data_IF_972411993076
#
_entry.id   IF_972411993076
#
_cell.length_a   1.000
_cell.length_b   1.000
_cell.length_c   1.000
_cell.angle_alpha   90.00
_cell.angle_beta   90.00
_cell.angle_gamma   90.00
#
_symmetry.space_group_name_H-M   'P 1'
#
loop_
_entity.id
_entity.type
_entity.pdbx_description
1 polymer ?
#
# COMPACT_ATOMS: atom_id res chain seq x y z
N UNK A 1 67.44 14.52 -12.88
CA UNK A 1 66.55 16.17 -13.02
C UNK A 1 65.26 16.21 -12.39
N UNK A 2 64.61 17.52 -12.38
CA UNK A 2 63.47 17.33 -11.36
C UNK A 2 62.33 18.27 -12.05
N UNK A 3 60.76 18.02 -12.46
CA UNK A 3 60.04 18.54 -11.68
C UNK A 3 58.26 18.49 -12.80
N UNK A 4 57.61 18.43 -11.30
CA UNK A 4 56.35 19.80 -11.14
C UNK A 4 55.72 19.01 -11.82
N UNK A 5 54.29 18.63 -11.57
CA UNK A 5 53.86 19.40 -10.17
C UNK A 5 51.72 19.57 -10.23
N UNK A 6 51.18 19.51 -9.53
CA UNK A 6 50.18 19.86 -9.21
C UNK A 6 49.31 19.63 -10.58
N UNK A 7 47.91 18.91 -10.06
CA UNK A 7 46.32 20.00 -10.08
C UNK A 7 45.39 19.11 -9.36
N UNK A 8 44.38 19.42 -8.11
CA UNK A 8 43.33 19.29 -7.61
C UNK A 8 42.71 17.88 -7.93
N UNK A 9 43.25 17.55 -6.79
CA UNK A 9 41.37 16.53 -6.05
C UNK A 9 40.22 16.87 -6.78
N UNK A 10 39.86 16.30 -7.80
CA UNK A 10 37.61 16.00 -8.04
C UNK A 10 37.35 15.51 -6.40
N UNK A 11 37.08 16.95 -5.96
CA UNK A 11 36.47 16.69 -5.08
C UNK A 11 35.07 16.15 -6.07
N UNK A 12 34.59 15.23 -5.92
CA UNK A 12 33.07 14.88 -6.15
C UNK A 12 32.24 15.74 -5.48
N UNK A 13 32.11 16.78 -6.07
CA UNK A 13 30.46 17.76 -5.98
C UNK A 13 29.75 16.12 -6.17
N UNK A 14 29.55 15.49 -4.97
CA UNK A 14 28.41 15.08 -5.15
C UNK A 14 27.20 16.15 -5.15
N UNK A 15 26.43 15.56 -6.55
CA UNK A 15 25.09 16.96 -7.05
C UNK A 15 24.74 17.03 -5.57
N UNK A 16 24.40 18.43 -5.23
CA UNK A 16 23.36 19.05 -4.30
C UNK A 16 22.09 18.51 -4.44
N UNK A 17 21.58 17.34 -4.46
CA UNK A 17 20.34 16.50 -4.90
C UNK A 17 19.58 17.40 -4.05
N UNK A 18 18.98 18.13 -4.96
CA UNK A 18 17.80 18.62 -4.58
C UNK A 18 17.21 18.63 -3.49
N UNK A 19 17.59 19.69 -2.54
CA UNK A 19 17.10 19.31 -1.24
C UNK A 19 15.56 20.32 -0.45
N UNK A 20 15.22 19.95 -1.98
CA UNK A 20 12.84 19.79 -1.81
C UNK A 20 12.77 18.89 -1.29
N UNK A 21 13.12 17.70 -1.07
CA UNK A 21 12.90 16.84 -0.68
C UNK A 21 12.63 16.64 0.68
N UNK A 22 13.31 17.17 1.45
CA UNK A 22 12.94 17.35 3.27
C UNK A 22 12.06 18.44 4.36
N UNK A 23 11.81 19.32 2.63
CA UNK A 23 10.50 20.02 3.14
C UNK A 23 9.23 19.34 2.84
N UNK A 24 9.10 18.57 1.82
CA UNK A 24 7.64 18.01 1.67
C UNK A 24 7.23 16.96 2.40
N UNK A 25 7.23 16.32 3.77
CA UNK A 25 6.66 15.04 3.93
C UNK A 25 6.69 15.46 5.74
N UNK A 26 6.03 16.78 5.48
CA UNK A 26 5.57 17.59 6.66
C UNK A 26 3.78 16.49 6.77
N UNK A 27 3.74 15.91 7.74
CA UNK A 27 2.13 15.30 7.73
C UNK A 27 1.16 15.92 8.41
N UNK A 28 0.14 16.33 7.58
CA UNK A 28 -0.50 17.74 7.89
C UNK A 28 -1.52 17.06 8.70
N UNK A 29 -1.83 16.33 8.29
CA UNK A 29 -2.76 15.24 9.13
C UNK A 29 -2.54 15.53 10.91
N UNK A 30 -1.10 14.97 11.06
CA UNK A 30 -0.52 15.10 12.39
C UNK A 30 -0.07 16.52 13.04
N UNK A 31 -0.24 17.63 12.72
CA UNK A 31 0.51 18.65 12.81
C UNK A 31 -0.95 19.33 12.72
N UNK A 32 -2.24 19.58 12.50
CA UNK A 32 -3.41 19.51 12.44
C UNK A 32 -3.92 19.30 14.03
N UNK A 33 -3.82 17.99 14.11
CA UNK A 33 -4.19 16.98 15.36
C UNK A 33 -3.18 17.84 16.75
N UNK A 34 -1.69 17.68 16.53
CA UNK A 34 -0.93 18.68 17.54
C UNK A 34 -1.49 20.37 17.27
N UNK A 35 -1.86 20.62 16.78
CA UNK A 35 -1.84 22.06 16.84
C UNK A 35 -3.62 22.29 17.42
N UNK A 36 -4.68 21.84 17.02
CA UNK A 36 -6.02 21.87 17.43
C UNK A 36 -5.69 21.28 19.12
N UNK A 37 -5.36 20.14 19.25
CA UNK A 37 -4.77 19.87 20.72
C UNK A 37 -4.20 20.81 21.66
N UNK A 38 -3.27 21.66 20.84
CA UNK A 38 -2.82 22.93 21.73
C UNK A 38 -3.89 23.80 21.98
N UNK A 39 -4.58 24.10 20.83
CA UNK A 39 -5.61 25.14 21.36
C UNK A 39 -6.83 24.76 22.21
N UNK A 40 -6.87 23.64 22.66
CA UNK A 40 -7.87 22.89 23.10
C UNK A 40 -7.34 23.28 24.88
N UNK A 41 -6.38 23.45 24.75
CA UNK A 41 -5.42 23.55 26.54
C UNK A 41 -5.60 25.01 27.02
N UNK A 42 -6.29 26.06 25.76
CA UNK A 42 -6.17 27.24 26.03
C UNK A 42 -7.56 27.65 26.83
N UNK A 43 -7.55 28.70 27.01
CA UNK A 43 -9.20 28.77 27.56
C UNK A 43 -9.74 29.72 26.52
N UNK A 44 -10.82 28.77 26.26
CA UNK A 44 -11.73 28.86 24.83
C UNK A 44 -13.27 28.92 25.47
N UNK A 45 -13.98 30.10 24.94
CA UNK A 45 -15.74 29.76 24.61
C UNK A 45 -15.68 27.97 24.73
N UNK A 46 -17.03 27.82 25.38
CA UNK A 46 -16.74 26.36 25.56
C UNK A 46 -17.66 25.59 24.01
N UNK A 47 -18.46 26.57 23.63
CA UNK A 47 -19.20 26.19 22.34
C UNK A 47 -17.73 25.66 21.50
N UNK A 48 -16.81 26.61 20.89
CA UNK A 48 -15.87 26.54 20.12
C UNK A 48 -15.00 25.28 20.77
N UNK A 49 -14.76 24.99 22.00
CA UNK A 49 -14.16 24.45 22.45
C UNK A 49 -14.46 22.84 22.00
N UNK A 50 -15.73 22.45 22.46
CA UNK A 50 -16.73 21.65 21.87
C UNK A 50 -16.58 21.02 20.65
N UNK A 51 -16.73 22.60 19.54
CA UNK A 51 -16.43 21.94 18.10
C UNK A 51 -14.93 21.71 17.73
N UNK A 52 -14.23 22.73 18.53
CA UNK A 52 -12.46 21.96 18.26
C UNK A 52 -12.24 20.27 19.05
N UNK A 53 -12.96 19.81 19.74
CA UNK A 53 -12.91 18.69 20.16
C UNK A 53 -13.38 17.79 19.33
N UNK A 54 -14.35 18.09 18.90
CA UNK A 54 -15.12 17.18 17.40
C UNK A 54 -14.06 16.79 16.02
N UNK A 55 -14.32 18.07 16.26
CA UNK A 55 -12.71 17.69 14.99
C UNK A 55 -11.37 17.37 15.43
N UNK A 56 -10.62 17.21 16.76
CA UNK A 56 -9.65 16.45 16.73
C UNK A 56 -10.14 15.24 16.55
N UNK A 57 -10.98 14.48 17.40
CA UNK A 57 -11.47 13.00 17.37
C UNK A 57 -11.93 12.97 15.95
N UNK A 58 -12.24 13.14 15.20
CA UNK A 58 -12.63 13.12 13.73
C UNK A 58 -11.10 12.88 12.86
N UNK A 59 -10.33 13.76 13.16
CA UNK A 59 -8.95 13.69 13.20
C UNK A 59 -8.32 12.63 13.13
N UNK A 60 -8.34 12.06 14.56
CA UNK A 60 -7.68 10.65 15.28
C UNK A 60 -8.40 9.43 14.46
N UNK A 61 -9.27 9.98 14.22
CA UNK A 61 -10.31 8.06 13.43
C UNK A 61 -9.55 8.26 12.26
N UNK A 62 -9.44 9.39 11.21
CA UNK A 62 -8.70 8.81 10.24
C UNK A 62 -7.27 8.66 10.25
N UNK A 63 -6.44 9.35 10.94
CA UNK A 63 -5.32 8.75 11.42
C UNK A 63 -4.91 7.76 11.72
N UNK A 64 -6.15 6.58 12.74
CA UNK A 64 -6.26 5.14 12.64
C UNK A 64 -6.12 4.31 11.69
N UNK A 65 -7.28 4.51 11.08
CA UNK A 65 -7.93 4.36 9.28
C UNK A 65 -6.22 4.12 8.57
N UNK A 66 -5.58 5.39 8.40
CA UNK A 66 -4.32 5.42 7.98
C UNK A 66 -2.95 4.51 8.29
N UNK A 67 -2.94 4.55 9.94
CA UNK A 67 -2.14 2.90 10.54
C UNK A 67 -2.27 1.97 10.20
N UNK A 68 -4.11 1.87 9.92
CA UNK A 68 -4.15 0.14 9.83
C UNK A 68 -3.40 -0.12 8.03
N UNK A 69 -4.65 0.78 7.11
CA UNK A 69 -4.15 0.65 6.09
C UNK A 69 -2.90 0.77 5.89
N UNK A 70 -1.99 1.13 6.32
CA UNK A 70 -0.32 1.03 6.38
C UNK A 70 0.02 -0.32 6.91
N UNK A 71 -0.33 -1.00 7.53
CA UNK A 71 -0.18 -2.21 8.12
C UNK A 71 -0.57 -3.08 7.29
N UNK A 72 -1.55 -3.42 6.42
CA UNK A 72 -2.34 -3.98 5.95
C UNK A 72 -1.32 -4.04 4.38
N UNK A 73 -0.92 -2.66 3.95
CA UNK A 73 0.04 -2.85 2.63
C UNK A 73 1.05 -3.37 2.93
N UNK A 74 1.58 -3.12 3.92
CA UNK A 74 3.04 -4.29 4.04
C UNK A 74 2.70 -5.56 4.54
N UNK A 75 1.88 -5.91 5.01
CA UNK A 75 1.39 -7.57 4.97
C UNK A 75 1.07 -7.81 3.87
N UNK A 76 0.40 -7.23 2.75
CA UNK A 76 -0.05 -7.24 1.98
C UNK A 76 1.63 -7.53 0.89
N UNK A 77 1.87 -6.30 0.53
CA UNK A 77 3.86 -6.85 0.30
C UNK A 77 4.99 -8.07 0.42
N UNK A 78 4.35 -7.96 1.62
CA UNK A 78 5.19 -9.16 2.43
C UNK A 78 4.89 -10.40 1.54
N UNK A 79 3.87 -10.76 1.83
CA UNK A 79 2.74 -11.96 0.96
C UNK A 79 2.41 -11.85 -0.34
N UNK A 80 2.86 -10.96 -0.67
CA UNK A 80 2.22 -10.66 -2.66
C UNK A 80 2.63 -12.22 -3.20
N UNK A 81 4.11 -12.36 -3.45
CA UNK A 81 4.77 -13.24 -3.99
C UNK A 81 4.44 -14.77 -3.57
N UNK A 82 4.22 -14.80 -2.33
CA UNK A 82 3.21 -16.69 -1.59
C UNK A 82 2.13 -16.22 -2.21
N UNK A 83 1.31 -15.40 -2.15
CA UNK A 83 -0.39 -15.20 -2.83
C UNK A 83 -0.38 -15.95 -4.38
N UNK A 84 0.81 -14.63 -5.23
CA UNK A 84 0.91 -15.26 -6.57
C UNK A 84 1.23 -16.39 -6.71
N UNK A 85 2.13 -17.46 -6.06
CA UNK A 85 2.82 -18.60 -6.17
C UNK A 85 1.50 -19.56 -5.85
N UNK A 86 0.74 -19.59 -5.20
CA UNK A 86 -0.54 -20.30 -4.94
C UNK A 86 -1.67 -20.03 -5.89
N UNK A 87 -1.88 -18.85 -6.24
CA UNK A 87 -2.74 -18.41 -7.16
C UNK A 87 -2.57 -19.40 -8.24
N UNK A 88 -1.04 -19.24 -8.58
CA UNK A 88 -0.89 -19.78 -10.10
C UNK A 88 -0.48 -21.27 -10.14
N UNK A 89 -0.23 -21.69 -8.91
CA UNK A 89 -0.48 -23.37 -8.69
C UNK A 89 -1.60 -24.15 -9.18
N UNK A 90 -2.49 -23.18 -8.48
CA UNK A 90 -4.13 -23.25 -8.93
C UNK A 90 -4.65 -23.29 -9.97
N UNK A 91 -4.09 -22.08 -10.71
CA UNK A 91 -4.90 -21.84 -12.00
C UNK A 91 -4.01 -22.94 -12.87
N UNK A 92 -2.86 -23.49 -13.11
CA UNK A 92 -2.17 -24.40 -13.65
C UNK A 92 -2.85 -25.63 -13.25
N UNK A 93 -2.86 -25.75 -12.23
CA UNK A 93 -3.76 -27.70 -11.70
C UNK A 93 -5.37 -27.94 -12.58
N UNK A 94 -5.84 -26.40 -12.57
CA UNK A 94 -7.34 -26.13 -12.83
C UNK A 94 -6.97 -26.50 -14.61
N UNK A 95 -5.86 -25.60 -14.91
CA UNK A 95 -5.91 -25.95 -16.42
C UNK A 95 -5.42 -27.43 -17.15
N UNK A 96 -4.58 -27.77 -16.25
CA UNK A 96 -4.35 -29.43 -16.81
C UNK A 96 -5.49 -30.15 -16.42
N UNK A 97 -6.65 -30.16 -15.53
CA UNK A 97 -7.84 -31.03 -14.98
C UNK A 97 -8.87 -30.40 -16.33
N UNK A 98 -8.87 -29.45 -16.73
CA UNK A 98 -9.69 -29.13 -17.97
C UNK A 98 -9.11 -29.67 -19.25
N UNK A 99 -7.50 -29.58 -19.04
CA UNK A 99 -7.41 -30.37 -20.76
C UNK A 99 -7.45 -32.05 -20.52
N UNK A 100 -6.67 -32.29 -19.83
CA UNK A 100 -7.64 -33.91 -19.14
C UNK A 100 -9.17 -34.24 -19.09
N UNK A 101 -9.93 -33.38 -19.06
CA UNK A 101 -11.23 -33.51 -18.82
C UNK A 101 -12.05 -33.39 -20.82
N UNK A 102 -11.12 -32.22 -21.41
CA UNK A 102 -11.48 -32.57 -23.20
C UNK A 102 -11.19 -33.30 -23.53
N UNK A 103 -10.22 -34.08 -23.09
CA UNK A 103 -9.38 -35.11 -24.13
C UNK A 103 -10.00 -36.23 -23.69
N UNK A 104 -10.43 -36.90 -22.33
CA UNK A 104 -10.83 -37.81 -21.87
C UNK A 104 -12.56 -38.09 -22.14
N UNK A 105 -12.69 -37.29 -22.14
CA UNK A 105 -14.83 -36.64 -22.19
C UNK A 105 -15.25 -36.74 -24.09
N UNK A 106 -13.98 -36.48 -24.62
CA UNK A 106 -14.40 -36.14 -26.34
C UNK A 106 -15.12 -34.94 -26.46
N UNK A 107 -14.75 -33.91 -26.07
CA UNK A 107 -15.27 -32.71 -26.27
C UNK A 107 -16.65 -32.22 -26.51
N UNK A 108 -17.15 -31.88 -25.30
CA UNK A 108 -18.92 -30.82 -25.75
C UNK A 108 -19.93 -31.74 -24.99
N UNK A 109 -19.72 -32.99 -25.30
CA UNK A 109 -21.30 -33.62 -25.09
C UNK A 109 -21.34 -34.07 -23.56
N UNK A 110 -20.54 -34.14 -22.71
CA UNK A 110 -19.79 -34.47 -21.34
C UNK A 110 -20.21 -33.17 -20.44
N UNK A 111 -19.97 -31.78 -20.82
CA UNK A 111 -20.11 -30.57 -20.32
C UNK A 111 -21.26 -30.56 -20.21
N UNK A 112 -22.26 -30.58 -21.30
CA UNK A 112 -23.84 -30.36 -21.54
C UNK A 112 -24.55 -31.45 -21.01
N UNK A 113 -24.11 -32.34 -20.64
CA UNK A 113 -24.44 -33.42 -20.07
C UNK A 113 -24.44 -33.21 -18.21
N UNK A 114 -23.23 -32.70 -17.62
CA UNK A 114 -23.27 -32.02 -16.38
C UNK A 114 -23.74 -30.54 -16.52
N UNK A 115 -23.39 -29.84 -17.17
CA UNK A 115 -24.78 -28.51 -16.50
C UNK A 115 -25.77 -28.50 -16.87
N UNK A 116 -26.81 -29.57 -17.53
CA UNK A 116 -27.68 -30.27 -17.27
C UNK A 116 -28.14 -31.21 -16.29
N UNK A 117 -27.18 -31.40 -15.19
CA UNK A 117 -27.63 -31.90 -14.45
C UNK A 117 -27.34 -31.31 -13.20
N UNK A 118 -26.78 -30.42 -13.50
CA UNK A 118 -26.29 -29.27 -12.18
C UNK A 118 -28.03 -28.19 -12.64
N UNK A 119 -28.65 -28.03 -13.61
CA UNK A 119 -29.67 -27.21 -13.54
C UNK A 119 -30.88 -27.87 -13.02
N UNK A 120 -30.60 -29.43 -12.55
CA UNK A 120 -31.49 -29.89 -12.18
C UNK A 120 -31.58 -30.18 -10.86
N UNK A 121 -30.44 -29.93 -9.69
CA UNK A 121 -30.15 -29.43 -8.05
C UNK A 121 -31.06 -28.21 -7.68
#
# INVERSE_FOLDING_TARGET
>A
MPTGGLRSGLRRQDPVGDRKDYVLRRNPKKNQIRSIGRMIRKDLPPEVREALEKKLDDLKKQQDIHIRLAVERKIFLRNRKIRFFERRKIERRIRRLEKLQRNASGGHLHDAEIGGQLSKL
#
